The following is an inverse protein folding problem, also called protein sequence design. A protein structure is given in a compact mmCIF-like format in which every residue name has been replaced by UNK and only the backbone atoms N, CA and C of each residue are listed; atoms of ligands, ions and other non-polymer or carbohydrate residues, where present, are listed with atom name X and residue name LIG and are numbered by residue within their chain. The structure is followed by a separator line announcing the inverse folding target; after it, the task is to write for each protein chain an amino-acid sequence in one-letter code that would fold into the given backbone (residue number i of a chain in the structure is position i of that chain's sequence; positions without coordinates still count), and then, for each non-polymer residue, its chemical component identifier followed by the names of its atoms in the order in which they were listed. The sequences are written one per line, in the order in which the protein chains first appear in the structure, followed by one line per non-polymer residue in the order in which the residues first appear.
data_IF_668736065407
#
_entry.id   IF_668736065407
#
_cell.length_a   1.000
_cell.length_b   1.000
_cell.length_c   1.000
_cell.angle_alpha   90.00
_cell.angle_beta   90.00
_cell.angle_gamma   90.00
#
_symmetry.space_group_name_H-M   'P 1'
#
loop_
_entity.id
_entity.type
_entity.pdbx_description
1 polymer ?
#
# COMPACT_ATOMS: atom_id res chain seq x y z
N UNK A 1 2.50 -7.59 -36.03
CA UNK A 1 2.47 -6.34 -34.89
C UNK A 1 2.24 -7.17 -33.63
N UNK A 2 0.79 -8.03 -33.54
CA UNK A 2 0.65 -8.49 -32.20
C UNK A 2 2.05 -9.45 -31.59
N UNK A 3 2.26 -10.26 -32.50
CA UNK A 3 2.85 -11.34 -31.80
C UNK A 3 4.43 -10.45 -31.17
N UNK A 4 4.48 -9.34 -31.41
CA UNK A 4 5.65 -9.10 -30.96
C UNK A 4 5.58 -8.25 -29.41
N UNK A 5 4.68 -8.27 -28.88
CA UNK A 5 4.46 -7.50 -28.01
C UNK A 5 4.22 -8.28 -26.61
N UNK A 6 4.22 -9.31 -27.06
CA UNK A 6 4.73 -10.25 -25.43
C UNK A 6 5.78 -11.11 -25.74
N UNK A 7 6.74 -10.94 -26.67
CA UNK A 7 7.73 -11.16 -26.88
C UNK A 7 9.09 -10.65 -26.20
N UNK A 8 9.17 -11.87 -25.01
CA UNK A 8 10.58 -10.95 -24.56
C UNK A 8 11.85 -11.44 -25.03
N UNK A 9 12.77 -10.72 -25.93
CA UNK A 9 14.35 -11.33 -26.48
C UNK A 9 15.13 -10.89 -25.64
N UNK A 10 15.66 -11.98 -24.95
CA UNK A 10 16.50 -12.84 -24.05
C UNK A 10 18.17 -12.62 -25.30
N UNK A 11 18.20 -11.32 -25.34
CA UNK A 11 19.95 -11.23 -25.78
C UNK A 11 20.80 -10.28 -25.37
N UNK A 12 21.79 -9.94 -26.15
CA UNK A 12 23.03 -8.95 -25.96
C UNK A 12 22.64 -7.61 -25.68
N UNK A 13 21.71 -7.66 -26.01
CA UNK A 13 20.76 -5.84 -25.91
C UNK A 13 19.59 -5.76 -24.56
N UNK A 14 20.37 -5.67 -23.64
CA UNK A 14 20.02 -5.21 -22.29
C UNK A 14 18.79 -3.96 -22.11
N UNK A 15 19.38 -3.19 -23.30
CA UNK A 15 18.08 -1.93 -23.12
C UNK A 15 16.88 -2.78 -23.73
N UNK A 16 17.05 -3.12 -25.02
CA UNK A 16 15.74 -4.13 -25.88
C UNK A 16 14.73 -5.20 -25.10
N UNK A 17 15.57 -5.81 -23.61
CA UNK A 17 15.20 -6.93 -23.25
C UNK A 17 14.22 -5.70 -22.12
N UNK A 18 15.06 -4.66 -21.76
CA UNK A 18 14.00 -4.05 -20.51
C UNK A 18 13.34 -3.54 -20.82
N UNK A 19 13.46 -2.75 -22.04
CA UNK A 19 12.23 -1.86 -22.95
C UNK A 19 10.57 -3.37 -23.35
N UNK A 20 10.86 -4.17 -23.78
CA UNK A 20 10.18 -5.43 -23.84
C UNK A 20 9.39 -5.98 -22.45
N UNK A 21 10.42 -5.81 -21.53
CA UNK A 21 10.01 -6.22 -20.36
C UNK A 21 9.08 -5.25 -19.39
N UNK A 22 9.25 -3.82 -20.12
CA UNK A 22 7.99 -2.96 -19.57
C UNK A 22 7.00 -3.28 -20.15
N UNK A 23 6.80 -3.32 -21.48
CA UNK A 23 6.02 -3.13 -22.21
C UNK A 23 5.25 -4.64 -21.67
N UNK A 24 5.44 -5.78 -22.05
CA UNK A 24 4.42 -6.45 -21.50
C UNK A 24 3.83 -6.53 -20.16
N UNK A 25 4.58 -6.36 -19.03
CA UNK A 25 4.45 -5.89 -18.04
C UNK A 25 2.83 -4.53 -17.69
N UNK A 26 3.05 -3.46 -18.45
CA UNK A 26 2.58 -2.39 -18.77
C UNK A 26 1.21 -3.21 -19.35
N UNK A 27 1.31 -3.62 -20.52
CA UNK A 27 0.02 -3.95 -21.21
C UNK A 27 -0.95 -5.07 -20.26
N UNK A 28 -0.08 -6.13 -19.88
CA UNK A 28 -0.79 -7.06 -18.79
C UNK A 28 -1.50 -6.64 -17.57
N UNK A 29 -1.18 -5.78 -17.31
CA UNK A 29 -1.64 -5.22 -16.21
C UNK A 29 -2.39 -3.76 -16.17
N UNK A 30 -2.38 -3.25 -17.12
CA UNK A 30 -3.41 -2.30 -17.72
C UNK A 30 -4.45 -2.23 -17.27
N UNK A 31 -5.53 -3.18 -17.36
CA UNK A 31 -6.78 -3.09 -17.05
C UNK A 31 -6.94 -3.16 -15.47
N UNK A 32 -6.43 -3.77 -14.93
CA UNK A 32 -6.34 -3.76 -13.32
C UNK A 32 -5.48 -2.14 -12.83
N UNK A 33 -4.73 -1.71 -13.23
CA UNK A 33 -4.34 0.26 -13.29
C UNK A 33 -5.17 0.96 -13.97
N UNK A 34 -6.57 0.62 -14.53
CA UNK A 34 -7.48 1.50 -14.93
C UNK A 34 -8.89 1.26 -13.58
N UNK A 35 -8.83 0.03 -13.65
CA UNK A 35 -9.80 -0.35 -12.57
C UNK A 35 -9.71 0.03 -11.19
N UNK A 36 -8.47 0.39 -10.96
CA UNK A 36 -7.54 1.03 -9.38
C UNK A 36 -7.86 2.52 -9.50
N UNK A 37 -7.80 2.76 -10.56
CA UNK A 37 -7.90 4.44 -11.15
C UNK A 37 -8.63 5.04 -11.06
N UNK A 38 -9.96 4.19 -11.35
CA UNK A 38 -11.56 4.72 -11.79
C UNK A 38 -12.11 4.70 -10.35
N UNK A 39 -11.70 3.45 -9.77
CA UNK A 39 -11.73 3.19 -7.94
C UNK A 39 -11.28 4.73 -7.22
N UNK A 40 -10.23 4.39 -7.51
CA UNK A 40 -9.79 5.98 -6.30
C UNK A 40 -10.24 6.93 -6.83
N UNK A 41 -10.71 7.56 -8.03
CA UNK A 41 -11.17 8.83 -8.41
C UNK A 41 -12.76 8.48 -7.46
N UNK A 42 -13.28 7.51 -7.98
CA UNK A 42 -14.86 7.62 -7.55
C UNK A 42 -14.53 7.80 -5.83
N UNK A 43 -13.82 7.09 -4.85
CA UNK A 43 -13.77 7.46 -3.50
C UNK A 43 -13.00 8.56 -2.97
N UNK A 44 -11.91 9.27 -3.69
CA UNK A 44 -11.56 10.35 -3.51
C UNK A 44 -12.55 12.08 -3.78
N UNK A 45 -13.29 11.79 -4.42
CA UNK A 45 -14.29 12.70 -4.99
C UNK A 45 -15.78 12.19 -4.94
N UNK A 46 -16.06 11.12 -3.45
CA UNK A 46 -17.24 10.61 -3.52
C UNK A 46 -18.61 12.55 -3.26
N UNK A 47 -18.23 12.89 -2.96
CA UNK A 47 -18.73 13.62 -2.15
C UNK A 47 -18.86 14.78 -2.74
N UNK A 48 -18.04 15.17 -4.10
CA UNK A 48 -18.18 15.88 -5.28
C UNK A 48 -19.21 15.38 -6.08
N UNK A 49 -18.78 14.40 -6.53
CA UNK A 49 -19.27 13.44 -7.09
C UNK A 49 -21.20 13.33 -6.92
N UNK A 50 -21.40 13.13 -5.62
CA UNK A 50 -22.59 13.00 -5.20
C UNK A 50 -23.50 14.35 -5.03
N UNK A 51 -22.81 15.43 -4.58
CA UNK A 51 -23.37 16.89 -4.64
C UNK A 51 -23.26 17.22 -5.84
N UNK A 52 -22.69 16.68 -7.03
CA UNK A 52 -23.18 17.01 -8.16
C UNK A 52 -24.33 16.62 -8.67
N UNK A 53 -24.59 15.49 -8.66
CA UNK A 53 -25.38 14.49 -8.85
C UNK A 53 -26.80 15.00 -8.47
N UNK A 54 -26.74 15.59 -6.40
CA UNK A 54 -27.93 15.95 -5.96
C UNK A 54 -28.37 16.94 -6.41
N UNK A 55 -27.08 18.52 -7.45
CA UNK A 55 -27.38 19.34 -7.40
C UNK A 55 -28.32 19.42 -8.89
N UNK A 56 -28.10 18.64 -9.32
CA UNK A 56 -28.77 17.92 -11.29
C UNK A 56 -30.01 17.44 -10.59
N UNK A 57 -29.67 16.40 -9.90
CA UNK A 57 -31.56 16.09 -9.59
C UNK A 57 -32.37 16.40 -9.15
N UNK A 58 -32.22 16.98 -7.59
CA UNK A 58 -32.59 17.57 -6.81
C UNK A 58 -31.97 19.03 -5.74
N UNK A 59 -32.67 20.03 -7.00
CA UNK A 59 -32.12 21.53 -6.68
C UNK A 59 -31.94 22.11 -4.81
N UNK A 60 -32.71 21.37 -4.24
CA UNK A 60 -32.83 21.64 -3.13
C UNK A 60 -32.42 20.68 -1.76
N UNK A 61 -31.49 19.69 -2.21
CA UNK A 61 -31.09 18.55 -0.94
C UNK A 61 -29.44 18.22 -1.43
N UNK A 62 -29.14 19.03 -0.52
CA UNK A 62 -27.44 18.56 -0.60
C UNK A 62 -27.86 17.36 0.18
N UNK A 63 -27.16 16.16 -1.05
CA UNK A 63 -27.08 14.60 -0.56
C UNK A 63 -26.27 14.35 0.99
N UNK A 64 -25.08 15.30 1.13
CA UNK A 64 -24.35 15.66 2.05
C UNK A 64 -24.44 16.43 3.32
N UNK A 65 -26.06 16.07 3.90
CA UNK A 65 -26.36 16.48 4.78
C UNK A 65 -25.94 15.68 6.04
N UNK A 66 -25.16 15.57 7.06
CA UNK A 66 -25.09 15.25 8.49
C UNK A 66 -26.70 14.38 8.72
N UNK A 67 -26.87 13.29 9.05
CA UNK A 67 -27.97 12.67 9.52
C UNK A 67 -28.15 13.57 11.01
N UNK A 68 -29.24 13.35 10.87
CA UNK A 68 -30.11 14.19 12.31
C UNK A 68 -29.42 13.01 13.97
N UNK A 69 -28.99 14.13 14.99
CA UNK A 69 -28.37 13.29 15.72
C UNK A 69 -29.36 12.14 16.36
N UNK A 70 -28.82 11.02 16.89
CA UNK A 70 -29.19 9.91 17.06
C UNK A 70 -30.27 10.36 18.73
N UNK A 71 -31.47 11.08 18.93
CA UNK A 71 -32.35 11.17 20.36
C UNK A 71 -32.12 9.71 21.06
N UNK A 72 -31.33 9.71 21.78
CA UNK A 72 -31.70 8.81 22.77
C UNK A 72 -32.97 9.87 24.23
N UNK A 73 -33.70 8.64 24.02
CA UNK A 73 -34.89 8.54 25.94
C UNK A 73 -34.22 8.82 26.76
N UNK A 74 -34.50 9.16 27.89
CA UNK A 74 -33.92 8.98 29.30
C UNK A 74 -35.40 7.96 29.43
N UNK A 75 -34.93 7.33 30.77
CA UNK A 75 -34.12 7.26 30.90
C UNK A 75 -33.24 5.85 29.99
N UNK A 76 -31.89 6.13 29.99
CA UNK A 76 -31.10 5.51 29.60
C UNK A 76 -30.98 4.06 30.00
N UNK A 77 -31.24 2.99 29.82
CA UNK A 77 -31.15 1.14 30.28
C UNK A 77 -29.81 0.77 30.07
N UNK A 78 -28.93 0.42 31.30
CA UNK A 78 -27.81 0.05 30.96
C UNK A 78 -28.02 -0.42 29.48
N UNK A 79 -26.21 -0.75 29.51
CA UNK A 79 -25.95 -1.62 27.83
C UNK A 79 -25.76 -3.01 27.85
N UNK A 80 -27.35 -3.51 27.07
CA UNK A 80 -27.30 -5.12 27.46
C UNK A 80 -26.61 -5.60 25.94
N UNK A 81 -24.96 -5.97 25.98
CA UNK A 81 -24.51 -6.95 24.70
C UNK A 81 -25.32 -7.63 24.11
N UNK A 82 -26.21 -8.86 24.55
CA UNK A 82 -26.61 -9.58 24.35
C UNK A 82 -28.21 -9.51 23.80
N UNK A 83 -28.99 -8.08 24.08
CA UNK A 83 -30.06 -7.69 23.79
C UNK A 83 -29.43 -7.22 21.42
N UNK A 84 -28.20 -6.31 21.81
CA UNK A 84 -27.36 -5.98 21.14
C UNK A 84 -27.01 -6.83 19.89
N UNK A 85 -26.31 -8.11 20.30
CA UNK A 85 -26.21 -9.41 19.18
C UNK A 85 -27.57 -9.76 18.78
N UNK A 86 -28.36 -9.78 19.64
CA UNK A 86 -29.40 -10.65 18.82
C UNK A 86 -30.06 -9.63 17.84
N UNK A 87 -30.33 -8.32 17.94
CA UNK A 87 -30.56 -7.35 17.41
C UNK A 87 -29.84 -7.35 16.11
N UNK A 88 -28.71 -7.54 16.12
CA UNK A 88 -27.79 -7.53 14.81
C UNK A 88 -28.23 -8.92 14.07
N UNK A 89 -28.36 -9.59 14.96
CA UNK A 89 -28.31 -11.04 14.02
C UNK A 89 -29.52 -10.81 13.24
N UNK A 90 -30.50 -10.60 13.89
CA UNK A 90 -31.82 -10.43 13.40
C UNK A 90 -32.04 -9.28 12.19
N UNK A 91 -31.16 -8.54 12.21
CA UNK A 91 -31.32 -7.45 11.09
C UNK A 91 -30.42 -7.74 9.85
N UNK A 92 -29.44 -8.63 10.02
CA UNK A 92 -28.33 -8.93 9.46
C UNK A 92 -28.23 -10.47 9.54
N UNK A 93 -29.30 -11.76 9.11
CA UNK A 93 -29.36 -13.21 9.83
C UNK A 93 -28.26 -13.94 8.46
N UNK A 94 -27.72 -13.47 7.43
CA UNK A 94 -26.58 -13.69 6.58
C UNK A 94 -25.32 -13.01 6.87
N UNK A 95 -25.39 -12.68 7.89
CA UNK A 95 -23.49 -12.29 8.27
C UNK A 95 -23.08 -12.84 10.04
N UNK A 96 -22.33 -13.13 9.83
CA UNK A 96 -21.35 -13.14 11.24
C UNK A 96 -20.76 -11.89 12.29
N UNK A 97 -20.95 -11.82 13.14
CA UNK A 97 -20.28 -11.11 13.95
C UNK A 97 -19.15 -11.28 14.06
N UNK A 98 -17.93 -10.50 13.45
CA UNK A 98 -16.63 -10.33 14.17
C UNK A 98 -16.05 -10.14 14.96
N UNK A 99 -16.51 -8.76 15.32
CA UNK A 99 -16.40 -8.20 16.48
C UNK A 99 -17.39 -6.47 16.40
N UNK A 100 -17.40 -6.45 17.69
CA UNK A 100 -18.32 -5.38 17.90
C UNK A 100 -17.24 -4.08 19.09
N UNK A 101 -17.14 -3.21 18.70
CA UNK A 101 -15.72 -1.80 19.23
C UNK A 101 -17.35 -1.05 19.94
N UNK A 102 -17.31 -0.57 20.74
CA UNK A 102 -17.50 0.62 21.77
C UNK A 102 -17.29 1.80 22.26
N UNK A 103 -17.69 3.23 21.46
CA UNK A 103 -16.59 4.30 21.71
C UNK A 103 -17.55 5.03 22.53
N UNK A 104 -16.93 5.81 23.45
CA UNK A 104 -17.94 7.08 24.31
C UNK A 104 -19.06 6.17 25.28
N UNK A 105 -19.09 5.36 25.57
CA UNK A 105 -20.03 4.22 26.29
C UNK A 105 -20.54 5.54 27.53
N UNK A 106 -19.64 6.24 28.23
CA UNK A 106 -19.93 7.55 29.51
C UNK A 106 -20.44 8.61 28.84
N UNK A 107 -20.95 9.31 27.55
CA UNK A 107 -21.86 9.48 27.18
C UNK A 107 -23.13 9.54 26.40
N UNK A 108 -24.13 8.68 27.02
CA UNK A 108 -24.86 7.80 25.68
C UNK A 108 -25.86 8.68 24.36
N UNK A 109 -25.64 9.96 25.06
CA UNK A 109 -26.21 10.82 23.17
C UNK A 109 -24.64 11.14 22.35
N UNK A 110 -23.44 10.44 22.59
CA UNK A 110 -22.35 10.74 21.97
C UNK A 110 -21.74 9.16 21.78
N UNK A 111 -22.38 8.23 22.18
CA UNK A 111 -22.07 6.66 22.10
C UNK A 111 -22.14 5.95 20.60
N UNK A 112 -21.01 5.40 20.77
CA UNK A 112 -21.30 5.06 19.41
C UNK A 112 -20.70 3.23 19.49
N UNK A 113 -21.02 2.38 18.59
CA UNK A 113 -21.12 1.14 18.38
C UNK A 113 -20.78 0.78 17.08
N UNK A 114 -19.34 0.18 16.81
CA UNK A 114 -19.08 -0.32 15.41
C UNK A 114 -18.86 -1.62 15.50
N UNK A 115 -19.77 -2.38 14.19
CA UNK A 115 -19.44 -3.78 14.28
C UNK A 115 -19.08 -4.31 12.76
N UNK A 116 -18.50 -4.96 12.85
CA UNK A 116 -17.79 -5.82 11.96
C UNK A 116 -18.50 -7.07 11.03
N UNK A 117 -18.85 -7.06 10.34
CA UNK A 117 -19.96 -8.15 9.45
C UNK A 117 -19.38 -8.99 8.55
N UNK A 118 -19.14 -10.42 8.55
CA UNK A 118 -18.73 -11.09 7.93
C UNK A 118 -19.93 -11.83 6.70
N UNK A 119 -19.77 -11.88 5.53
CA UNK A 119 -20.46 -13.01 4.74
C UNK A 119 -19.76 -13.67 4.17
N UNK A 120 -19.77 -14.74 3.78
CA UNK A 120 -18.76 -15.49 2.75
C UNK A 120 -19.29 -15.25 1.45
N UNK A 121 -20.68 -15.14 1.04
CA UNK A 121 -21.82 -15.44 -0.11
C UNK A 121 -21.76 -13.70 -0.69
N UNK A 122 -21.05 -12.67 0.18
CA UNK A 122 -21.48 -11.16 -0.02
C UNK A 122 -20.36 -10.45 -0.13
N UNK A 123 -20.00 -9.29 -1.60
CA UNK A 123 -19.12 -8.72 -1.95
C UNK A 123 -19.25 -7.80 -0.74
N UNK A 124 -18.16 -7.21 0.29
CA UNK A 124 -18.53 -6.43 1.10
C UNK A 124 -17.91 -5.10 0.62
N UNK A 125 -18.29 -4.39 1.80
CA UNK A 125 -17.85 -2.44 1.90
C UNK A 125 -16.38 -2.34 2.45
N UNK A 126 -16.01 -3.39 3.20
CA UNK A 126 -14.48 -3.33 3.55
C UNK A 126 -13.58 -4.07 2.88
N UNK A 127 -11.98 -4.26 3.42
CA UNK A 127 -11.01 -5.07 3.19
C UNK A 127 -11.96 -6.86 2.99
N UNK A 128 -12.51 -6.82 4.65
CA UNK A 128 -12.65 -8.10 5.39
C UNK A 128 -14.09 -8.43 5.77
N UNK A 129 -14.85 -6.75 5.48
CA UNK A 129 -15.93 -7.03 6.29
C UNK A 129 -16.84 -5.72 5.69
N UNK A 130 -18.58 -6.06 6.07
CA UNK A 130 -19.07 -5.08 6.42
C UNK A 130 -19.19 -4.31 7.62
N UNK A 131 -18.95 -2.88 7.15
CA UNK A 131 -19.45 -1.74 8.64
C UNK A 131 -20.91 -1.70 8.91
N UNK A 132 -21.56 -1.82 10.07
CA UNK A 132 -22.37 -1.12 10.71
C UNK A 132 -22.43 -0.69 11.87
N UNK A 133 -22.97 0.84 11.88
CA UNK A 133 -22.66 1.70 12.63
C UNK A 133 -23.81 2.27 13.39
N UNK A 134 -23.83 2.64 14.96
CA UNK A 134 -25.55 2.65 15.19
C UNK A 134 -24.76 3.41 16.44
N UNK A 135 -25.71 4.03 17.20
CA UNK A 135 -25.60 4.35 18.64
C UNK A 135 -26.21 2.65 19.60
N UNK A 136 -25.37 2.80 20.86
CA UNK A 136 -25.17 1.47 21.38
C UNK A 136 -26.72 1.41 22.61
N UNK A 137 -27.21 2.79 22.48
CA UNK A 137 -28.52 2.50 23.53
C UNK A 137 -29.72 3.46 22.93
N UNK A 138 -29.62 3.50 21.29
CA UNK A 138 -30.84 3.69 20.32
C UNK A 138 -32.02 2.61 20.39
N UNK A 139 -33.30 2.93 20.07
CA UNK A 139 -34.44 2.39 20.17
C UNK A 139 -34.90 1.65 19.05
N UNK A 140 -33.90 2.27 18.14
CA UNK A 140 -34.69 2.39 16.66
C UNK A 140 -33.82 1.26 15.64
N UNK A 141 -34.22 0.17 15.42
CA UNK A 141 -34.08 -0.66 13.89
C UNK A 141 -32.48 0.03 13.77
N UNK A 142 -31.09 -0.93 13.13
CA UNK A 142 -30.39 -0.05 13.09
C UNK A 142 -30.38 -0.21 11.74
N UNK A 143 -29.52 1.00 11.37
CA UNK A 143 -29.15 1.03 9.61
C UNK A 143 -28.66 0.36 9.01
N UNK A 144 -29.34 -0.55 7.85
CA UNK A 144 -28.24 -1.55 6.92
C UNK A 144 -28.33 -1.44 5.63
N UNK A 145 -28.44 0.21 5.40
CA UNK A 145 -27.85 0.49 3.95
C UNK A 145 -26.52 0.33 3.19
N UNK A 146 -25.84 -0.13 4.32
CA UNK A 146 -24.48 -0.65 4.31
C UNK A 146 -24.52 -2.22 4.29
N UNK A 147 -25.15 -3.10 4.43
CA UNK A 147 -25.28 -4.31 3.92
C UNK A 147 -26.04 -5.02 3.00
N UNK A 148 -26.09 -5.87 2.20
CA UNK A 148 -26.73 -6.28 1.30
C UNK A 148 -28.13 -7.14 1.06
N UNK A 149 -28.38 -7.00 2.90
CA UNK A 149 -29.41 -7.76 2.99
C UNK A 149 -31.01 -6.66 2.13
N UNK A 150 -30.57 -5.36 2.40
CA UNK A 150 -31.53 -4.32 1.64
C UNK A 150 -31.27 -3.63 0.88
N UNK A 151 -29.82 -4.00 -0.50
CA UNK A 151 -29.00 -2.97 -1.22
C UNK A 151 -30.40 -3.21 -1.97
N UNK A 152 -30.70 -1.28 -2.53
CA UNK A 152 -31.25 -1.00 -3.91
C UNK A 152 -30.31 -1.14 -5.02
N UNK A 153 -30.32 -1.05 -6.37
CA UNK A 153 -29.43 -1.05 -7.25
C UNK A 153 -28.40 -0.16 -7.16
N UNK A 154 -28.19 1.08 -7.09
CA UNK A 154 -27.02 2.37 -6.65
C UNK A 154 -26.05 1.40 -5.65
N UNK A 155 -26.58 1.21 -4.86
CA UNK A 155 -26.37 0.30 -3.59
C UNK A 155 -24.96 -1.21 -3.91
N UNK A 156 -25.37 -1.47 -5.15
CA UNK A 156 -25.14 -2.50 -5.47
C UNK A 156 -23.84 -2.26 -6.43
N UNK A 157 -23.98 -1.28 -7.52
CA UNK A 157 -23.07 -0.29 -8.07
C UNK A 157 -22.30 -0.20 -7.27
N UNK A 158 -22.06 1.28 -5.88
CA UNK A 158 -21.10 0.82 -5.30
C UNK A 158 -20.72 0.14 -4.17
N UNK A 159 -21.36 -1.14 -3.87
CA UNK A 159 -20.22 -2.53 -3.38
C UNK A 159 -19.72 -2.92 -4.61
N UNK A 160 -19.90 -2.79 -5.48
CA UNK A 160 -18.57 -3.39 -6.69
C UNK A 160 -17.48 -2.95 -6.62
N UNK A 161 -17.79 -1.10 -6.55
CA UNK A 161 -16.55 -0.51 -6.51
C UNK A 161 -15.87 -0.56 -5.40
N UNK A 162 -16.32 -0.68 -4.31
CA UNK A 162 -15.42 -1.34 -3.20
C UNK A 162 -15.20 -2.53 -3.43
N UNK A 163 -15.70 -3.64 -3.70
CA UNK A 163 -15.27 -5.05 -3.69
C UNK A 163 -13.98 -4.64 -4.78
N UNK A 164 -13.90 -4.24 -5.76
CA UNK A 164 -13.05 -4.22 -6.59
C UNK A 164 -11.98 -3.91 -6.61
N UNK A 165 -12.04 -2.71 -5.21
CA UNK A 165 -11.38 -1.63 -4.85
C UNK A 165 -10.35 -2.92 -4.18
N UNK A 166 -10.91 -2.89 -3.16
CA UNK A 166 -10.42 -3.81 -2.13
C UNK A 166 -10.13 -5.45 -2.34
N UNK A 167 -10.55 -5.38 -3.10
CA UNK A 167 -10.19 -7.02 -4.15
C UNK A 167 -10.34 -8.32 -3.61
N UNK A 168 -11.82 -8.14 -2.77
CA UNK A 168 -12.25 -9.31 -1.85
C UNK A 168 -13.52 -9.95 -2.32
N UNK A 169 -13.51 -10.41 -3.61
CA UNK A 169 -14.84 -11.09 -4.14
C UNK A 169 -14.31 -12.27 -4.45
N UNK A 170 -13.08 -12.54 -4.37
CA UNK A 170 -12.77 -13.86 -5.05
C UNK A 170 -10.81 -14.66 -4.01
N UNK A 171 -11.37 -14.41 -2.95
CA UNK A 171 -10.44 -14.94 -1.91
C UNK A 171 -9.23 -14.28 -2.07
N UNK A 172 -7.99 -15.30 -1.97
CA UNK A 172 -6.86 -15.43 -1.48
C UNK A 172 -6.03 -15.18 -2.72
N UNK A 173 -7.11 -16.01 -3.77
CA UNK A 173 -6.10 -16.01 -5.01
C UNK A 173 -6.27 -14.37 -5.54
N UNK A 174 -7.40 -13.84 -5.32
CA UNK A 174 -7.62 -12.37 -6.34
C UNK A 174 -6.83 -11.54 -5.20
N UNK A 175 -6.29 -11.58 -4.16
CA UNK A 175 -5.49 -11.12 -3.14
C UNK A 175 -4.13 -10.62 -3.81
N UNK A 176 -3.84 -12.49 -3.96
CA UNK A 176 -2.07 -12.30 -4.63
C UNK A 176 -1.98 -11.48 -6.30
N UNK A 177 -3.43 -11.91 -6.95
CA UNK A 177 -3.42 -11.55 -8.06
C UNK A 177 -3.20 -9.79 -8.37
N UNK A 178 -3.65 -9.31 -7.42
CA UNK A 178 -3.44 -7.48 -6.60
C UNK A 178 -2.01 -7.10 -6.32
N UNK A 179 -1.62 -7.92 -5.46
CA UNK A 179 -0.26 -8.04 -4.86
C UNK A 179 0.86 -7.84 -6.35
N UNK A 180 0.39 -9.07 -6.75
CA UNK A 180 1.66 -9.02 -7.95
C UNK A 180 1.00 -7.59 -8.97
N UNK A 181 -0.16 -7.59 -9.18
CA UNK A 181 -0.14 -5.96 -10.15
C UNK A 181 0.17 -5.02 -9.68
N UNK A 182 -0.04 -5.13 -8.15
CA UNK A 182 0.09 -3.89 -7.72
C UNK A 182 1.91 -3.42 -7.75
N UNK A 183 2.66 -4.92 -7.64
CA UNK A 183 4.02 -4.86 -7.64
C UNK A 183 4.83 -4.52 -9.03
N UNK A 184 3.56 -4.57 -10.17
CA UNK A 184 4.22 -4.76 -11.77
C UNK A 184 3.69 -2.91 -11.78
N UNK A 185 2.92 -2.02 -11.41
CA UNK A 185 2.83 -0.72 -11.06
C UNK A 185 4.02 -0.44 -10.35
N UNK A 186 4.88 -0.83 -9.33
CA UNK A 186 5.90 0.15 -8.92
C UNK A 186 7.08 -0.39 -9.83
N UNK A 187 7.01 -1.59 -10.43
CA UNK A 187 7.64 -1.80 -11.59
C UNK A 187 8.06 -1.03 -12.76
N UNK A 188 6.93 -0.66 -13.23
CA UNK A 188 6.42 0.01 -14.32
C UNK A 188 6.87 1.64 -14.32
N UNK A 189 6.92 1.97 -13.18
CA UNK A 189 7.24 3.62 -12.48
C UNK A 189 9.25 4.00 -12.71
N UNK A 190 9.74 2.92 -11.88
CA UNK A 190 11.02 2.48 -11.97
C UNK A 190 11.72 2.50 -13.53
N UNK A 191 11.19 1.37 -14.09
CA UNK A 191 11.55 1.14 -15.47
C UNK A 191 11.28 1.72 -16.35
N UNK A 192 10.10 2.49 -16.22
CA UNK A 192 9.75 3.63 -17.15
C UNK A 192 10.82 4.68 -17.27
N UNK A 193 10.52 5.27 -16.04
CA UNK A 193 12.05 6.08 -15.58
C UNK A 193 13.61 6.46 -16.14
N UNK A 194 14.02 4.81 -15.50
CA UNK A 194 14.80 4.70 -16.04
C UNK A 194 15.55 4.30 -17.56
N UNK A 195 14.19 3.76 -18.22
CA UNK A 195 14.01 3.84 -20.15
C UNK A 195 14.46 5.09 -20.50
N UNK A 196 13.94 6.30 -19.79
CA UNK A 196 13.36 7.65 -20.35
C UNK A 196 14.54 7.93 -20.14
N UNK A 197 15.58 8.30 -18.83
CA UNK A 197 17.08 8.34 -18.07
C UNK A 197 17.74 8.02 -19.43
N UNK A 198 17.96 6.89 -19.87
CA UNK A 198 18.83 6.05 -20.78
C UNK A 198 18.63 6.54 -22.11
N UNK A 199 17.62 7.12 -22.47
CA UNK A 199 17.31 7.43 -24.01
C UNK A 199 17.29 9.27 -23.84
N UNK A 200 18.05 9.75 -23.25
CA UNK A 200 18.28 10.90 -22.44
C UNK A 200 19.61 11.69 -22.37
N UNK A 201 20.50 10.05 -22.06
CA UNK A 201 21.83 10.32 -21.12
C UNK A 201 22.70 10.59 -22.72
N UNK A 202 23.25 12.16 -22.86
CA UNK A 202 24.78 12.28 -23.25
C UNK A 202 25.71 11.29 -23.42
N UNK A 203 25.98 10.59 -24.51
CA UNK A 203 27.38 9.64 -24.27
C UNK A 203 28.52 10.40 -24.69
N UNK A 204 29.35 10.05 -24.28
CA UNK A 204 30.58 10.89 -24.91
C UNK A 204 31.07 10.10 -26.27
N UNK A 205 31.08 10.49 -26.83
CA UNK A 205 31.79 9.52 -28.67
C UNK A 205 33.10 9.82 -28.90
N UNK A 206 34.09 11.22 -28.84
CA UNK A 206 35.77 10.87 -28.69
C UNK A 206 36.11 11.02 -26.89
N UNK A 207 36.76 9.46 -26.34
CA UNK A 207 37.61 9.71 -25.47
C UNK A 207 38.60 11.23 -24.97
N UNK A 208 39.03 11.83 -25.91
CA UNK A 208 39.70 12.78 -25.92
C UNK A 208 38.96 14.20 -25.43
N UNK A 209 37.61 14.17 -25.84
CA UNK A 209 36.72 15.25 -25.51
C UNK A 209 36.03 15.50 -23.98
N UNK A 210 36.40 16.51 -23.19
CA UNK A 210 35.59 16.58 -22.24
C UNK A 210 34.29 15.95 -21.96
N UNK A 211 33.99 15.01 -20.82
CA UNK A 211 32.75 13.88 -20.76
C UNK A 211 31.38 14.88 -20.73
N UNK A 212 30.59 14.68 -21.43
CA UNK A 212 29.63 15.42 -21.90
C UNK A 212 28.44 16.02 -19.95
N UNK A 213 28.33 17.10 -19.84
CA UNK A 213 27.66 17.54 -18.79
C UNK A 213 25.82 17.04 -18.99
N UNK A 214 25.43 15.92 -18.23
CA UNK A 214 24.07 15.38 -18.53
C UNK A 214 23.23 17.00 -18.18
N UNK A 215 22.06 16.93 -18.80
CA UNK A 215 21.09 17.92 -18.55
C UNK A 215 20.14 17.80 -16.61
N UNK A 216 19.93 19.07 -16.37
CA UNK A 216 19.69 18.88 -15.19
C UNK A 216 18.79 18.09 -14.78
N UNK A 217 17.48 17.75 -15.37
CA UNK A 217 16.24 17.46 -15.40
C UNK A 217 15.95 15.95 -15.93
N UNK A 218 17.48 15.22 -16.40
CA UNK A 218 17.84 14.11 -16.76
C UNK A 218 18.37 13.71 -15.10
N UNK A 219 19.10 14.47 -14.36
CA UNK A 219 19.88 14.21 -13.22
C UNK A 219 18.88 14.32 -11.87
N UNK A 220 17.76 15.34 -12.31
CA UNK A 220 16.61 15.52 -10.89
C UNK A 220 16.05 14.08 -10.95
N UNK A 221 15.38 13.69 -12.33
CA UNK A 221 14.50 12.33 -12.18
C UNK A 221 14.98 10.78 -12.10
N UNK A 222 16.59 11.15 -12.11
CA UNK A 222 17.22 9.99 -11.96
C UNK A 222 17.35 9.58 -10.20
N UNK A 223 18.15 10.92 -9.81
CA UNK A 223 18.17 11.01 -8.24
C UNK A 223 16.69 10.75 -7.58
N UNK A 224 15.43 11.31 -8.35
CA UNK A 224 14.31 11.00 -7.50
C UNK A 224 13.98 9.64 -7.94
N UNK A 225 14.70 8.88 -8.79
CA UNK A 225 13.58 7.71 -8.43
C UNK A 225 14.26 6.53 -8.02
N UNK A 226 15.92 6.69 -7.72
CA UNK A 226 16.78 6.22 -7.29
C UNK A 226 16.23 6.25 -5.53
N UNK A 227 15.87 7.42 -5.34
CA UNK A 227 16.11 8.04 -3.72
C UNK A 227 14.58 7.20 -3.65
N UNK A 228 13.56 7.62 -4.22
CA UNK A 228 12.35 7.27 -3.87
C UNK A 228 12.03 5.70 -4.07
N UNK A 229 12.71 5.03 -4.83
CA UNK A 229 12.34 3.39 -4.85
C UNK A 229 12.79 2.59 -4.29
N UNK A 230 14.23 2.80 -4.00
CA UNK A 230 14.99 2.11 -2.84
C UNK A 230 14.52 2.98 -1.54
N UNK A 231 14.45 4.14 -1.07
CA UNK A 231 14.23 4.50 -0.04
C UNK A 231 12.77 4.13 0.55
N UNK A 232 11.89 4.04 -0.51
CA UNK A 232 10.78 3.48 0.18
C UNK A 232 11.06 2.04 0.64
N UNK A 233 11.84 1.08 0.04
CA UNK A 233 12.04 0.02 0.08
C UNK A 233 13.07 -0.20 1.65
N UNK A 234 14.04 0.27 1.73
CA UNK A 234 15.26 0.63 2.85
C UNK A 234 14.16 1.32 3.98
N UNK A 235 13.18 2.06 3.90
CA UNK A 235 12.24 2.63 5.18
C UNK A 235 11.10 1.53 5.23
N UNK A 236 10.82 0.66 4.42
CA UNK A 236 10.16 -0.37 5.50
C UNK A 236 10.89 -1.40 5.57
N UNK A 237 11.87 -1.86 5.26
CA UNK A 237 12.72 -2.75 5.85
C UNK A 237 13.41 -2.31 7.31
N UNK A 238 13.80 -0.93 7.24
CA UNK A 238 14.11 -0.02 8.61
C UNK A 238 12.99 0.02 9.73
N UNK A 239 11.74 -0.28 9.43
CA UNK A 239 10.56 0.25 9.93
C UNK A 239 10.65 -1.35 10.53
N UNK A 240 10.75 -2.58 9.79
CA UNK A 240 10.43 -4.19 10.42
C UNK A 240 11.56 -4.40 11.03
N UNK A 241 12.47 -3.85 11.35
CA UNK A 241 13.68 -3.90 11.96
C UNK A 241 13.50 -3.06 13.45
N UNK A 242 13.13 -2.00 13.61
CA UNK A 242 12.45 -0.69 14.82
C UNK A 242 11.42 -1.68 15.41
N UNK A 243 10.28 -2.59 14.66
CA UNK A 243 9.53 -2.93 15.17
C UNK A 243 10.07 -4.10 16.33
N UNK A 244 10.81 -4.79 15.90
CA UNK A 244 11.68 -5.84 16.65
C UNK A 244 12.77 -5.71 17.44
N UNK A 245 13.01 -4.30 17.31
CA UNK A 245 13.91 -3.80 18.71
C UNK A 245 13.67 -3.39 19.94
N UNK A 246 12.37 -2.64 18.98
CA UNK A 246 11.56 -1.90 19.86
C UNK A 246 10.68 -2.99 21.01
N UNK A 247 10.70 -4.29 20.89
CA UNK A 247 10.20 -4.98 21.98
C UNK A 247 11.26 -5.61 22.35
N UNK A 248 11.82 -5.55 22.16
CA UNK A 248 13.60 -5.73 23.57
C UNK A 248 13.87 -5.12 24.23
N UNK A 249 13.88 -3.84 23.96
CA UNK A 249 14.11 -2.40 24.67
C UNK A 249 13.52 -2.44 25.92
N UNK A 250 12.04 -2.83 25.73
CA UNK A 250 10.80 -2.46 26.35
C UNK A 250 10.43 -1.52 26.94
N UNK A 251 10.63 -0.12 25.90
CA UNK A 251 10.64 1.11 25.84
C UNK A 251 9.28 1.31 25.71
N UNK A 252 8.67 2.07 27.10
CA UNK A 252 7.34 2.68 27.88
C UNK A 252 6.97 3.29 26.48
N UNK A 253 7.21 3.77 25.29
CA UNK A 253 6.48 3.82 24.19
C UNK A 253 5.09 4.14 24.44
N UNK A 254 4.74 5.29 24.82
CA UNK A 254 3.09 5.84 24.37
C UNK A 254 2.54 5.28 23.55
N UNK A 255 3.18 4.93 21.90
CA UNK A 255 2.51 4.65 20.95
C UNK A 255 3.88 4.06 19.69
N UNK A 256 3.84 2.79 19.85
CA UNK A 256 4.50 2.00 18.61
C UNK A 256 4.31 3.20 17.29
N UNK A 257 3.10 3.05 16.66
CA UNK A 257 2.64 3.23 16.03
C UNK A 257 3.10 4.91 14.90
N UNK A 258 3.46 5.78 16.00
CA UNK A 258 4.53 7.15 15.71
C UNK A 258 5.38 7.12 15.38
N UNK A 259 6.67 6.18 16.48
CA UNK A 259 7.53 5.53 15.76
C UNK A 259 7.71 5.04 14.43
N UNK A 260 6.96 3.82 13.68
CA UNK A 260 6.59 3.56 12.82
C UNK A 260 7.00 4.62 11.70
N UNK A 261 6.03 5.07 11.76
CA UNK A 261 5.25 6.41 10.86
C UNK A 261 6.45 6.99 10.52
N UNK A 262 7.49 8.25 11.81
CA UNK A 262 7.92 8.90 11.55
C UNK A 262 9.08 8.41 11.37
N UNK A 263 9.75 7.15 11.80
CA UNK A 263 10.93 6.40 11.31
C UNK A 263 10.85 6.05 9.77
N UNK A 264 9.68 5.50 9.48
CA UNK A 264 9.77 5.19 8.13
C UNK A 264 9.41 7.15 7.24
N UNK A 265 9.15 7.62 7.05
CA UNK A 265 8.93 9.32 6.89
C UNK A 265 10.86 9.52 6.60
N UNK A 266 11.33 9.86 7.77
CA UNK A 266 12.59 10.44 8.01
C UNK A 266 13.50 9.12 7.30
N UNK A 267 13.63 8.16 7.49
CA UNK A 267 14.53 6.96 6.06
C UNK A 267 14.24 7.05 4.89
N UNK A 268 13.25 7.39 4.15
CA UNK A 268 12.42 8.02 2.90
C UNK A 268 13.07 9.39 2.71
N UNK A 269 12.88 10.08 3.35
CA UNK A 269 13.23 11.03 3.17
C UNK A 269 14.51 11.45 3.05
N UNK A 270 15.45 10.88 4.01
CA UNK A 270 17.14 10.79 4.04
C UNK A 270 17.82 10.34 2.65
N UNK A 271 17.19 9.20 2.35
CA UNK A 271 17.34 8.48 1.62
C UNK A 271 17.35 9.13 -0.11
N UNK A 272 15.90 9.92 -0.11
CA UNK A 272 15.94 10.66 -1.20
C UNK A 272 16.92 12.03 -1.26
N UNK A 273 17.41 12.45 0.38
CA UNK A 273 18.07 13.63 0.12
C UNK A 273 19.47 12.89 -0.35
N UNK A 274 19.82 11.81 0.21
CA UNK A 274 20.80 11.55 -0.12
C UNK A 274 21.62 11.23 -1.24
N UNK A 275 20.68 10.48 -1.91
CA UNK A 275 20.56 10.57 -3.24
C UNK A 275 21.42 11.64 -4.05
N UNK A 276 20.30 12.88 -3.51
CA UNK A 276 20.37 14.65 -4.43
C UNK A 276 21.65 15.11 -4.30
N UNK A 277 22.42 14.29 -2.89
CA UNK A 277 23.30 15.04 -2.21
C UNK A 277 25.00 14.23 -2.99
N UNK A 278 24.63 13.04 -2.97
CA UNK A 278 25.47 11.79 -3.57
C UNK A 278 25.78 11.48 -5.04
N UNK A 279 24.58 11.67 -5.49
CA UNK A 279 24.17 11.38 -7.06
C UNK A 279 23.49 9.51 -7.23
N UNK A 280 22.67 9.83 -8.27
CA UNK A 280 22.19 8.20 -8.57
C UNK A 280 23.33 7.53 -8.71
N UNK A 281 24.32 7.17 -9.25
CA UNK A 281 25.29 6.50 -9.86
C UNK A 281 26.07 5.67 -8.16
N UNK A 282 26.27 6.42 -7.52
CA UNK A 282 27.28 6.25 -6.24
C UNK A 282 25.90 5.71 -5.08
N UNK A 283 24.69 6.86 -5.39
CA UNK A 283 23.61 6.37 -3.81
C UNK A 283 22.98 4.50 -4.63
N UNK A 284 22.90 4.36 -5.68
CA UNK A 284 22.50 3.31 -5.96
C UNK A 284 22.77 1.80 -4.93
N UNK A 285 24.28 1.74 -5.56
CA UNK A 285 24.77 0.71 -4.84
C UNK A 285 24.75 0.53 -3.72
N UNK A 286 25.17 2.01 -2.67
CA UNK A 286 24.85 2.13 -1.15
C UNK A 286 23.55 1.96 -0.66
N UNK A 287 22.64 2.02 -1.00
CA UNK A 287 20.86 1.74 -0.46
C UNK A 287 20.86 0.30 -0.91
N UNK A 288 21.09 -0.36 -1.73
CA UNK A 288 20.97 -1.40 -2.30
C UNK A 288 21.70 -2.16 -0.90
N UNK A 289 22.99 -1.99 -0.60
CA UNK A 289 23.78 -2.62 -0.15
C UNK A 289 22.96 -2.90 1.35
N UNK A 290 22.91 -1.36 2.11
CA UNK A 290 21.97 -1.25 3.64
C UNK A 290 21.15 -1.86 3.57
N UNK A 291 20.10 -1.95 2.73
CA UNK A 291 18.81 -3.03 2.44
C UNK A 291 19.44 -4.44 2.52
N UNK A 292 20.11 -4.82 2.03
CA UNK A 292 20.64 -6.49 2.03
C UNK A 292 21.19 -6.89 3.76
N UNK A 293 21.92 -5.33 4.29
CA UNK A 293 22.63 -5.89 5.74
C UNK A 293 21.06 -5.56 6.05
N UNK A 294 20.45 -4.94 6.22
CA UNK A 294 19.20 -4.59 7.59
C UNK A 294 18.13 -6.12 7.63
N UNK A 295 18.03 -6.30 6.30
CA UNK A 295 17.44 -7.79 6.03
C UNK A 295 18.35 -8.90 6.73
N UNK A 296 19.62 -8.84 6.38
CA UNK A 296 20.45 -10.37 7.27
C UNK A 296 19.95 -9.58 8.79
N UNK A 297 20.34 -8.27 8.60
CA UNK A 297 20.30 -8.50 10.33
C UNK A 297 18.85 -8.52 10.87
N UNK A 298 17.61 -9.25 10.62
CA UNK A 298 16.28 -9.52 10.47
C UNK A 298 16.85 -10.82 11.58
N UNK A 299 17.22 -11.64 10.50
CA UNK A 299 16.82 -13.10 11.49
C UNK A 299 17.63 -13.18 12.75
N UNK A 300 18.87 -13.21 13.10
CA UNK A 300 19.46 -12.69 14.21
C UNK A 300 19.26 -12.29 15.55
N UNK A 301 18.34 -11.49 14.91
CA UNK A 301 17.30 -10.55 15.71
C UNK A 301 16.14 -10.75 16.29
N UNK A 302 15.62 -11.69 15.37
CA UNK A 302 14.30 -12.68 15.85
C UNK A 302 14.78 -13.66 16.79
N UNK A 303 16.21 -14.52 16.18
CA UNK A 303 16.33 -15.32 17.65
C UNK A 303 16.80 -14.77 18.67
N UNK A 304 17.91 -13.95 18.95
CA UNK A 304 17.85 -13.47 20.04
C UNK A 304 16.80 -12.69 21.07
N UNK A 305 15.70 -12.62 19.96
CA UNK A 305 14.50 -11.84 21.04
C UNK A 305 13.43 -13.07 21.16
N UNK A 306 13.44 -14.11 20.55
CA UNK A 306 13.18 -15.70 21.12
C UNK A 306 13.76 -16.28 22.13
N UNK A 307 15.19 -15.73 22.02
CA UNK A 307 16.19 -16.81 22.92
C UNK A 307 15.16 -15.77 24.97
N UNK A 308 15.45 -14.33 24.39
CA UNK A 308 15.38 -13.84 26.00
C UNK A 308 14.09 -13.44 26.19
N UNK A 309 12.79 -13.80 25.65
CA UNK A 309 11.22 -13.48 26.00
C UNK A 309 11.24 -15.12 26.12
N UNK A 310 11.55 -15.80 25.96
CA UNK A 310 10.98 -17.44 26.44
C UNK A 310 10.25 -17.84 25.55
N UNK A 311 10.04 -17.03 24.07
CA UNK A 311 8.99 -17.14 23.49
C UNK A 311 9.16 -18.13 21.93
N UNK A 312 8.79 -19.04 21.68
CA UNK A 312 8.38 -19.74 20.53
C UNK A 312 8.43 -18.81 19.37
N UNK A 313 9.25 -19.29 18.45
CA UNK A 313 9.34 -18.18 16.87
C UNK A 313 8.40 -18.59 15.93
N UNK A 314 6.97 -18.45 15.55
CA UNK A 314 6.12 -18.52 15.00
C UNK A 314 6.03 -18.02 13.66
N UNK A 315 7.04 -16.89 13.83
CA UNK A 315 7.45 -16.03 12.24
C UNK A 315 8.61 -16.53 11.27
N UNK A 316 9.17 -17.63 11.96
CA UNK A 316 10.43 -17.70 11.21
C UNK A 316 10.60 -17.91 9.76
N UNK A 317 9.43 -18.60 8.99
CA UNK A 317 9.36 -17.88 7.60
C UNK A 317 9.32 -16.46 7.15
N UNK A 318 9.58 -15.28 7.88
CA UNK A 318 9.38 -14.13 7.60
C UNK A 318 10.89 -13.77 7.58
N UNK A 319 11.56 -14.37 8.95
CA UNK A 319 13.04 -14.33 8.71
C UNK A 319 13.87 -14.78 7.52
N UNK A 320 13.32 -16.07 6.85
CA UNK A 320 13.48 -17.24 5.92
C UNK A 320 13.58 -16.36 4.43
N UNK A 321 12.18 -15.32 4.43
CA UNK A 321 12.07 -14.58 3.42
C UNK A 321 12.82 -13.28 3.07
N UNK A 322 12.89 -12.71 4.35
CA UNK A 322 14.34 -11.59 4.63
C UNK A 322 15.47 -11.97 4.14
N UNK A 323 16.25 -13.06 4.08
CA UNK A 323 17.46 -13.75 4.08
C UNK A 323 17.08 -14.16 2.62
N UNK A 324 16.38 -14.38 1.40
CA UNK A 324 16.09 -14.73 0.63
C UNK A 324 16.46 -13.54 -0.44
N UNK A 325 15.70 -12.26 0.48
CA UNK A 325 15.85 -10.76 -0.52
C UNK A 325 16.76 -10.45 -0.29
N UNK A 326 17.67 -11.17 1.07
CA UNK A 326 19.09 -9.65 1.39
C UNK A 326 19.63 -10.49 0.07
N UNK A 327 19.70 -11.59 0.16
CA UNK A 327 20.39 -12.40 -1.30
C UNK A 327 20.63 -11.18 -2.43
N UNK A 328 19.18 -11.70 -3.15
CA UNK A 328 18.98 -10.96 -3.93
C UNK A 328 19.48 -9.08 -4.27
N UNK A 329 19.06 -8.58 -2.94
CA UNK A 329 19.30 -7.10 -2.90
C UNK A 329 21.19 -7.22 -2.87
N UNK A 330 21.83 -8.01 -1.78
CA UNK A 330 23.10 -8.04 -2.38
C UNK A 330 23.93 -8.72 -3.75
N UNK A 331 23.35 -9.26 -4.56
CA UNK A 331 23.59 -9.56 -6.35
C UNK A 331 22.79 -8.52 -6.93
N UNK A 332 21.98 -7.65 -6.80
CA UNK A 332 21.46 -6.36 -7.16
C UNK A 332 22.53 -5.37 -6.87
N UNK A 333 23.38 -5.29 -5.79
CA UNK A 333 24.49 -4.30 -5.32
C UNK A 333 25.23 -4.73 -6.13
N UNK A 334 26.16 -6.03 -5.94
CA UNK A 334 27.37 -6.51 -7.10
C UNK A 334 27.23 -5.83 -8.50
N UNK A 335 25.55 -6.18 -8.91
CA UNK A 335 25.82 -5.96 -10.28
C UNK A 335 25.57 -4.46 -10.83
N UNK A 336 25.22 -3.39 -9.70
CA UNK A 336 25.45 -1.96 -9.53
C UNK A 336 26.63 -1.97 -9.92
N UNK A 337 27.32 -2.03 -8.63
CA UNK A 337 29.21 -1.99 -8.66
C UNK A 337 29.75 -1.95 -9.31
N UNK A 338 29.85 -3.39 -10.57
CA UNK A 338 30.22 -4.12 -11.81
C UNK A 338 29.48 -3.10 -12.65
N UNK A 339 27.92 -2.85 -12.71
CA UNK A 339 27.99 -1.59 -14.11
C UNK A 339 28.95 -0.33 -13.71
N UNK A 340 28.92 0.44 -12.50
CA UNK A 340 29.22 1.73 -12.67
C UNK A 340 31.38 1.87 -13.06
N UNK A 341 31.56 0.16 -12.40
CA UNK A 341 33.24 0.24 -13.06
C UNK A 341 33.41 0.32 -14.67
N UNK A 342 32.23 -0.56 -15.62
CA UNK A 342 32.51 -0.89 -16.71
C UNK A 342 31.44 0.18 -17.41
N UNK A 343 30.95 1.26 -16.98
CA UNK A 343 30.02 2.83 -17.46
C UNK A 343 31.14 3.48 -18.30
N UNK A 344 30.36 3.20 -19.56
CA UNK A 344 30.70 4.73 -20.74
C UNK A 344 30.70 5.63 -20.05
N UNK A 345 32.31 6.34 -19.96
CA UNK A 345 32.20 8.17 -19.58
C UNK A 345 31.00 9.06 -20.16
N UNK A 346 30.41 9.98 -19.75
CA UNK A 346 29.28 10.37 -19.39
C UNK A 346 28.37 10.04 -19.39
N UNK A 347 28.04 8.55 -18.95
CA UNK A 347 26.67 7.63 -18.41
C UNK A 347 26.58 8.58 -16.84
N UNK A 348 24.71 8.59 -16.71
CA UNK A 348 24.62 8.61 -15.61
C UNK A 348 25.17 7.53 -14.54
N UNK A 349 25.92 6.42 -14.64
CA UNK A 349 26.10 5.28 -14.02
C UNK A 349 27.75 5.49 -13.47
N UNK A 350 28.36 6.14 -14.16
CA UNK A 350 30.01 5.98 -14.23
C UNK A 350 30.25 7.58 -13.18
#
# INVERSE_FOLDING_TARGET
MVKDYFAIRAGKNKKRFWLDAHNVVGITSLPFHILICVTVIAFAFHDVIYDAIGGLVSRDQLLSTRPAAVKVIEPVEPLNVEKIFANIQQQAPDYQISSISFNNLDKPEKASARVNLYSPDQMLRGDRFDVMMFNPYQTQPYKTNNLNTHANPMDQVVRSMFSLHFGNYGGDFTRWLYFIFGIAGAFLFYSGNILWIESRIKRQKNPENLPPKQRKDVRFIANLTIGACLGCVLAVVVAMAIGRWSSLANLALQSMNHILVYGYYLVFLLSVAYCFVVGAAKALPQLLFCIAIILVLLAPISLVLSIISATTMSLWWIDLIAMVFALTFFRFYQQAKAQQKHAESGSIWS
#
